data_IF_392571258440
#
_entry.id   IF_392571258440
#
_cell.length_a   1.000
_cell.length_b   1.000
_cell.length_c   1.000
_cell.angle_alpha   90.00
_cell.angle_beta   90.00
_cell.angle_gamma   90.00
#
_symmetry.space_group_name_H-M   'P 1'
#
loop_
_entity.id
_entity.type
_entity.pdbx_description
1 polymer ?
#
# COMPACT_ATOMS: atom_id res chain seq x y z
N UNK A 1 29.55 -33.30 -0.27
CA UNK A 1 29.61 -31.97 -0.44
C UNK A 1 28.19 -31.07 -0.77
N UNK A 2 27.77 -30.41 -0.23
CA UNK A 2 27.66 -29.42 0.49
C UNK A 2 26.58 -28.56 -0.35
N UNK A 3 25.19 -28.64 -0.07
CA UNK A 3 24.30 -27.89 -0.48
C UNK A 3 24.50 -26.64 -0.14
N UNK A 4 24.21 -25.30 -0.91
CA UNK A 4 24.75 -24.23 -0.54
C UNK A 4 23.62 -23.28 -0.55
N UNK A 5 22.90 -23.42 1.24
CA UNK A 5 22.45 -22.53 1.79
C UNK A 5 22.73 -21.40 2.04
N UNK A 6 22.46 -20.50 1.12
CA UNK A 6 22.46 -19.19 1.13
C UNK A 6 21.69 -18.53 2.33
N UNK A 7 22.79 -18.28 3.44
CA UNK A 7 22.42 -17.64 4.67
C UNK A 7 23.02 -16.61 4.73
N UNK A 8 21.33 -15.80 4.12
CA UNK A 8 20.99 -14.14 3.86
C UNK A 8 21.47 -13.50 5.81
N UNK A 9 22.20 -12.72 5.41
CA UNK A 9 23.04 -11.89 7.02
C UNK A 9 21.36 -11.21 7.86
N UNK A 10 21.32 -11.39 8.98
CA UNK A 10 20.48 -10.06 9.65
C UNK A 10 20.52 -8.57 9.88
N UNK A 11 20.78 -8.26 8.71
CA UNK A 11 21.34 -6.66 8.69
C UNK A 11 20.30 -6.59 7.01
N UNK A 12 19.39 -5.25 7.54
CA UNK A 12 18.32 -5.41 6.53
C UNK A 12 19.03 -4.82 5.25
N UNK A 13 18.45 -5.51 3.98
CA UNK A 13 19.16 -5.70 2.68
C UNK A 13 18.73 -4.51 2.39
N UNK A 14 20.00 -3.19 2.02
CA UNK A 14 19.88 -1.47 1.88
C UNK A 14 18.85 -1.79 0.77
N UNK A 15 18.79 -2.43 -0.38
CA UNK A 15 17.50 -2.13 -1.42
C UNK A 15 15.98 -2.24 -0.68
N UNK A 16 15.81 -3.32 0.31
CA UNK A 16 14.68 -3.50 0.58
C UNK A 16 14.25 -2.07 1.51
N UNK A 17 15.04 -1.57 2.19
CA UNK A 17 15.11 -0.46 3.04
C UNK A 17 14.71 0.76 2.46
N UNK A 18 15.95 1.55 1.10
CA UNK A 18 15.64 2.15 0.22
C UNK A 18 13.88 1.85 -0.83
N UNK A 19 13.51 0.54 -0.99
CA UNK A 19 12.24 0.05 -1.10
C UNK A 19 10.85 0.92 -0.11
N UNK A 20 11.04 0.14 0.99
CA UNK A 20 10.04 0.33 1.84
C UNK A 20 10.02 2.06 2.33
N UNK A 21 11.26 2.87 2.04
CA UNK A 21 11.16 4.62 2.18
C UNK A 21 10.16 5.16 1.27
N UNK A 22 10.89 4.73 -0.65
CA UNK A 22 10.02 5.05 -1.19
C UNK A 22 7.92 4.94 -1.28
N UNK A 23 8.52 3.62 -0.25
CA UNK A 23 6.65 3.54 -0.48
C UNK A 23 6.18 4.15 0.70
N UNK A 24 6.91 4.32 1.82
CA UNK A 24 6.48 5.13 3.28
C UNK A 24 5.94 7.15 2.74
N UNK A 25 6.99 7.26 1.49
CA UNK A 25 7.47 8.65 0.61
C UNK A 25 5.58 8.62 0.10
N UNK A 26 5.06 7.23 -0.73
CA UNK A 26 3.84 7.29 -1.39
C UNK A 26 3.05 7.29 -0.42
N UNK A 27 2.73 6.74 0.53
CA UNK A 27 1.95 7.00 1.59
C UNK A 27 1.85 7.94 1.52
N UNK A 28 2.43 8.35 2.71
CA UNK A 28 2.55 10.04 2.94
C UNK A 28 2.05 10.97 2.23
N UNK A 29 2.64 11.20 0.96
CA UNK A 29 1.82 12.33 -0.59
C UNK A 29 0.41 11.36 -0.37
N UNK A 30 -0.39 10.66 -0.76
CA UNK A 30 -1.25 9.91 -0.43
C UNK A 30 -2.09 10.76 0.55
N UNK A 31 -1.75 10.41 2.04
CA UNK A 31 -2.62 10.38 3.32
C UNK A 31 -2.64 12.20 3.16
N UNK A 32 -1.66 13.06 2.72
CA UNK A 32 -1.90 14.22 2.94
C UNK A 32 -2.53 14.97 1.45
N UNK A 33 -3.05 14.25 0.71
CA UNK A 33 -3.69 15.26 -0.47
C UNK A 33 -5.12 14.51 0.24
N UNK A 34 -5.75 13.50 0.76
CA UNK A 34 -6.51 13.15 1.11
C UNK A 34 -7.19 13.63 2.89
N UNK A 35 -6.38 14.30 3.69
CA UNK A 35 -6.57 15.04 4.81
C UNK A 35 -6.47 14.21 5.69
N UNK A 36 -5.78 12.74 5.52
CA UNK A 36 -4.91 11.49 6.83
C UNK A 36 -5.21 10.22 5.62
N UNK A 37 -4.60 8.91 6.22
CA UNK A 37 -4.76 7.62 5.50
C UNK A 37 -4.62 6.80 6.68
N UNK A 38 -5.58 5.87 6.47
CA UNK A 38 -5.31 4.38 7.69
C UNK A 38 -5.61 3.30 6.03
N UNK A 39 -4.74 2.07 6.57
CA UNK A 39 -4.23 1.19 5.19
C UNK A 39 -4.86 0.14 6.15
N UNK A 40 -3.99 -1.28 5.27
CA UNK A 40 -4.13 -2.47 5.53
C UNK A 40 -3.07 -3.45 4.88
N UNK A 41 -2.56 -4.29 5.18
CA UNK A 41 -1.41 -5.11 4.23
C UNK A 41 -1.92 -6.16 3.86
N UNK A 42 -2.21 -6.74 2.72
CA UNK A 42 -2.70 -8.16 2.21
C UNK A 42 -1.56 -8.37 1.49
N UNK A 43 -1.10 -9.96 2.20
CA UNK A 43 -0.60 -10.90 1.60
C UNK A 43 -0.62 -11.44 0.08
N UNK A 44 -0.16 -11.39 -0.86
CA UNK A 44 -0.71 -11.85 -2.22
C UNK A 44 -0.07 -12.74 -2.55
N UNK A 45 0.91 -13.68 -2.19
CA UNK A 45 1.60 -14.51 -2.36
C UNK A 45 2.79 -14.08 -3.30
N UNK A 46 3.58 -14.97 -4.34
CA UNK A 46 5.02 -15.00 -4.47
C UNK A 46 4.63 -13.41 -5.70
N UNK A 47 4.05 -12.38 -5.54
CA UNK A 47 3.98 -11.01 -6.23
C UNK A 47 3.97 -10.24 -4.89
N UNK A 48 4.25 -10.53 -3.56
CA UNK A 48 4.71 -9.92 -2.61
C UNK A 48 3.66 -9.15 -1.46
N UNK A 49 3.30 -8.21 -0.96
CA UNK A 49 2.23 -7.95 -0.66
C UNK A 49 1.79 -6.26 -1.37
N UNK A 50 0.38 -6.23 -0.83
CA UNK A 50 -0.94 -5.48 -1.38
C UNK A 50 -0.80 -4.41 0.24
N UNK A 51 -0.91 -2.74 -0.25
CA UNK A 51 -1.17 -2.42 0.70
C UNK A 51 -2.31 -0.85 0.40
N UNK A 52 -3.35 -1.91 0.74
CA UNK A 52 -4.56 -0.69 0.75
C UNK A 52 -4.71 0.21 0.76
N UNK A 53 -4.39 1.59 0.89
CA UNK A 53 -4.48 2.99 1.35
C UNK A 53 -6.29 3.94 1.58
N UNK A 54 -6.80 3.93 2.75
CA UNK A 54 -8.62 4.54 2.05
C UNK A 54 -8.03 6.34 3.11
N UNK A 55 -8.16 7.17 2.30
CA UNK A 55 -8.40 8.72 2.92
C UNK A 55 -9.02 9.09 3.55
N UNK A 56 -9.30 10.13 4.73
CA UNK A 56 -10.37 10.90 5.41
C UNK A 56 -11.75 10.97 4.75
N UNK A 57 -11.12 11.35 2.99
CA UNK A 57 -12.42 11.85 2.39
C UNK A 57 -13.32 10.66 1.73
N UNK A 58 -12.51 9.65 1.99
CA UNK A 58 -12.98 8.16 1.30
C UNK A 58 -12.46 7.58 0.05
N UNK A 59 -11.53 8.26 -0.51
CA UNK A 59 -10.60 7.95 -1.60
C UNK A 59 -9.91 7.20 -1.15
N UNK A 60 -9.83 5.85 -2.14
CA UNK A 60 -8.57 4.72 -2.30
C UNK A 60 -8.21 4.56 -3.08
N UNK A 61 -6.71 3.89 -2.68
CA UNK A 61 -5.52 3.45 -3.63
C UNK A 61 -4.96 2.09 -3.15
N UNK A 62 -3.88 1.75 -4.51
CA UNK A 62 -3.34 0.38 -3.64
C UNK A 62 -1.74 0.30 -4.01
N UNK A 63 -1.06 0.10 -2.99
CA UNK A 63 0.39 -0.37 -3.51
C UNK A 63 0.90 -1.29 -2.83
N UNK A 64 1.32 -1.88 -4.38
CA UNK A 64 2.14 -3.49 -4.12
C UNK A 64 3.49 -3.34 -3.57
N UNK A 65 3.79 -4.24 -2.60
CA UNK A 65 5.49 -4.17 -2.44
C UNK A 65 5.77 -5.54 -2.52
N UNK A 66 7.26 -5.69 -2.85
CA UNK A 66 7.79 -6.88 -3.33
C UNK A 66 7.68 -8.25 -2.49
N UNK A 67 7.78 -7.94 -1.01
CA UNK A 67 8.04 -8.59 0.33
C UNK A 67 6.81 -7.86 1.32
N UNK A 68 6.33 -8.67 2.02
CA UNK A 68 4.95 -8.47 3.06
C UNK A 68 5.77 -7.56 3.96
N UNK A 69 7.42 -8.01 4.28
CA UNK A 69 8.16 -7.17 5.46
C UNK A 69 8.66 -6.04 5.07
N UNK A 70 8.65 -5.66 3.55
CA UNK A 70 8.76 -4.49 2.82
C UNK A 70 7.30 -3.29 3.12
N UNK A 71 6.06 -3.58 3.29
CA UNK A 71 5.33 -3.95 2.93
C UNK A 71 4.97 -2.99 4.50
N UNK A 72 5.13 -3.85 5.50
CA UNK A 72 5.42 -3.80 7.18
C UNK A 72 5.78 -2.43 7.57
N UNK A 73 7.39 -2.42 6.51
CA UNK A 73 8.45 -1.68 7.23
C UNK A 73 7.86 -0.13 6.36
N UNK A 74 7.39 0.27 5.05
CA UNK A 74 6.50 0.96 4.30
C UNK A 74 5.51 1.62 5.34
N UNK A 75 4.73 1.11 6.17
CA UNK A 75 3.21 1.31 6.60
C UNK A 75 4.29 2.36 8.17
N UNK A 76 4.80 1.27 8.97
CA UNK A 76 5.82 1.32 9.77
C UNK A 76 6.08 3.11 9.88
N UNK A 77 7.05 2.91 8.73
CA UNK A 77 8.03 4.27 7.91
C UNK A 77 7.02 5.57 8.07
N UNK A 78 5.53 5.31 7.46
CA UNK A 78 5.05 6.46 7.10
C UNK A 78 3.93 6.68 8.51
N UNK A 79 3.32 6.48 9.17
CA UNK A 79 3.44 6.68 10.53
C UNK A 79 1.60 6.62 10.42
N UNK A 80 0.82 5.57 9.40
CA UNK A 80 -0.50 5.80 8.76
C UNK A 80 -1.01 4.72 10.12
N UNK A 81 -2.66 5.08 10.41
CA UNK A 81 -3.18 3.27 10.92
C UNK A 81 -3.36 2.05 10.16
N UNK A 82 -2.83 1.01 10.57
CA UNK A 82 -2.80 0.10 9.81
C UNK A 82 -3.74 -1.29 10.63
N UNK A 83 -4.83 -1.13 9.70
CA UNK A 83 -5.87 -2.20 10.16
C UNK A 83 -5.02 -4.03 9.59
N UNK A 84 -5.53 -5.05 10.75
CA UNK A 84 -5.43 -6.05 10.43
C UNK A 84 -6.39 -6.96 9.22
N UNK A 85 -7.29 -6.55 8.98
CA UNK A 85 -8.35 -7.06 7.80
C UNK A 85 -8.64 -5.61 7.23
N UNK A 86 -9.26 -5.79 5.91
CA UNK A 86 -9.88 -4.56 4.96
C UNK A 86 -11.29 -5.18 5.58
N UNK A 87 -12.14 -4.87 6.60
CA UNK A 87 -13.68 -4.70 6.60
C UNK A 87 -14.10 -3.94 7.44
N UNK A 88 -15.30 -4.04 7.94
CA UNK A 88 -16.28 -3.34 8.80
C UNK A 88 -16.02 -1.93 8.38
N UNK A 89 -15.79 -1.02 9.84
CA UNK A 89 -15.75 0.32 9.55
C UNK A 89 -14.68 0.45 8.93
N UNK A 90 -13.35 0.05 8.60
CA UNK A 90 -12.54 0.81 7.32
C UNK A 90 -12.59 0.56 6.52
N UNK A 91 -13.53 -0.79 6.01
CA UNK A 91 -14.19 -0.67 4.49
C UNK A 91 -15.37 0.15 4.29
N UNK A 92 -15.81 0.42 5.03
CA UNK A 92 -17.38 1.60 5.44
C UNK A 92 -16.54 2.89 5.28
N UNK A 93 -15.04 3.20 5.20
CA UNK A 93 -14.35 4.71 4.60
C UNK A 93 -14.63 4.81 3.08
N UNK A 94 -14.41 3.71 2.70
CA UNK A 94 -14.20 3.93 1.25
C UNK A 94 -15.54 4.23 0.54
N UNK A 95 -15.16 5.62 0.18
CA UNK A 95 -16.60 6.07 -1.12
C UNK A 95 -16.48 5.59 -2.30
N UNK A 96 -17.52 4.80 -2.80
CA UNK A 96 -17.77 4.19 -3.98
C UNK A 96 -18.46 4.97 -4.86
N UNK A 97 -18.31 6.12 -5.59
CA UNK A 97 -18.90 6.83 -6.11
C UNK A 97 -18.78 6.68 -7.76
N UNK A 98 -20.08 6.90 -8.87
CA UNK A 98 -19.90 6.83 -9.97
C UNK A 98 -18.48 6.76 -10.58
N UNK A 99 -17.73 7.71 -10.16
CA UNK A 99 -16.44 7.91 -10.28
C UNK A 99 -15.15 7.03 -9.88
N UNK A 100 -15.15 6.67 -8.66
CA UNK A 100 -14.50 5.30 -8.67
C UNK A 100 -14.62 4.07 -9.26
N UNK A 101 -16.40 3.88 -9.31
CA UNK A 101 -16.41 3.31 -10.04
C UNK A 101 -16.22 2.44 -11.54
N UNK A 102 -15.99 3.62 -11.74
CA UNK A 102 -15.09 3.99 -13.46
C UNK A 102 -13.61 3.23 -13.43
N UNK A 103 -13.11 3.44 -11.96
CA UNK A 103 -11.35 3.29 -12.01
C UNK A 103 -11.71 1.56 -12.10
N UNK A 104 -12.65 0.98 -11.18
CA UNK A 104 -12.73 -0.39 -10.52
C UNK A 104 -13.01 -1.51 -11.64
N UNK A 105 -14.06 -0.71 -13.07
CA UNK A 105 -14.21 -1.56 -13.75
C UNK A 105 -13.28 -2.05 -14.59
N UNK A 106 -11.86 -1.68 -14.89
CA UNK A 106 -11.43 -1.58 -15.70
C UNK A 106 -11.06 -1.22 -16.69
N UNK A 107 -11.74 -0.32 -16.94
CA UNK A 107 -12.40 0.59 -17.88
C UNK A 107 -11.33 1.85 -18.00
N UNK A 108 -10.27 1.92 -18.74
CA UNK A 108 -9.30 2.35 -18.79
C UNK A 108 -10.11 3.98 -19.32
N UNK A 109 -10.92 4.62 -19.06
CA UNK A 109 -11.11 6.07 -19.14
C UNK A 109 -10.16 7.22 -18.60
N UNK A 110 -8.77 7.27 -18.97
CA UNK A 110 -8.18 8.48 -18.75
C UNK A 110 -9.00 9.55 -18.60
N UNK A 111 -9.25 10.87 -17.76
CA UNK A 111 -9.74 11.61 -17.70
C UNK A 111 -8.78 12.80 -17.33
N UNK A 112 -8.08 13.52 -17.65
CA UNK A 112 -7.48 14.97 -17.45
C UNK A 112 -8.13 15.46 -15.86
N UNK A 113 -6.82 15.68 -15.36
CA UNK A 113 -7.59 16.67 -14.12
C UNK A 113 -8.22 18.19 -14.82
N UNK A 114 -9.25 18.25 -14.18
CA UNK A 114 -9.12 19.46 -14.61
C UNK A 114 -8.67 20.39 -13.47
N UNK A 115 -8.68 21.51 -14.17
CA UNK A 115 -7.94 22.57 -13.24
C UNK A 115 -8.68 23.51 -12.51
#
# INVERSE_FOLDING_TARGET
>A
MADDTQQVDPKADPKAERTAARLAQRIGSFSKAHGGAEGQVAYIGQRGARIVLVGEDGAWGDIVAPTYAVAEQAVRKSGITVHESFDGEFAAKVKTGPYEWSRMAGLQLGGPSNG
#
